data_IF_057573498914
#
_entry.id   IF_057573498914
#
_cell.length_a   1.000
_cell.length_b   1.000
_cell.length_c   1.000
_cell.angle_alpha   90.00
_cell.angle_beta   90.00
_cell.angle_gamma   90.00
#
_symmetry.space_group_name_H-M   'P 1'
#
loop_
_entity.id
_entity.type
_entity.pdbx_description
1 polymer ?
#
# COMPACT_ATOMS: atom_id res chain seq x y z
N UNK A 1 13.46 0.73 0.70
CA UNK A 1 12.57 0.57 2.14
C UNK A 1 13.53 1.40 2.80
N UNK A 2 13.00 2.26 3.21
CA UNK A 2 13.50 4.07 3.45
C UNK A 2 13.34 4.20 4.84
N UNK A 3 12.92 3.37 5.90
CA UNK A 3 12.70 4.10 7.30
C UNK A 3 14.13 3.80 8.44
N UNK A 4 14.45 4.56 8.88
CA UNK A 4 15.60 4.40 10.14
C UNK A 4 14.97 3.92 11.21
N UNK A 5 15.67 3.56 12.10
CA UNK A 5 15.78 3.22 13.92
C UNK A 5 16.82 3.77 14.32
N UNK A 6 16.27 4.91 15.48
CA UNK A 6 16.83 5.30 16.27
C UNK A 6 16.74 5.21 18.10
N UNK A 7 17.81 4.45 18.43
CA UNK A 7 17.40 4.20 20.18
C UNK A 7 17.67 5.65 20.77
N UNK A 8 17.09 5.30 21.82
CA UNK A 8 16.97 6.52 22.79
C UNK A 8 17.25 6.64 24.29
N UNK A 9 17.57 7.59 24.72
CA UNK A 9 18.08 7.46 26.51
C UNK A 9 17.24 6.30 27.34
N UNK A 10 15.79 6.76 27.25
CA UNK A 10 14.98 5.77 27.80
C UNK A 10 14.28 4.53 27.29
N UNK A 11 15.12 4.15 25.81
CA UNK A 11 15.63 2.31 25.66
C UNK A 11 14.16 2.89 24.52
N UNK A 12 13.35 3.92 24.36
CA UNK A 12 12.24 4.03 23.21
C UNK A 12 13.10 4.15 21.83
N UNK A 13 12.26 3.64 21.29
CA UNK A 13 12.73 2.89 19.65
C UNK A 13 12.24 4.46 18.83
N UNK A 14 12.41 5.43 18.38
CA UNK A 14 12.07 6.15 16.74
C UNK A 14 12.62 5.86 15.54
N UNK A 15 11.11 5.59 14.90
CA UNK A 15 11.46 5.14 13.69
C UNK A 15 10.48 6.46 12.40
N UNK A 16 11.55 6.72 11.95
CA UNK A 16 11.67 7.41 10.65
C UNK A 16 11.81 7.46 9.59
N UNK A 17 10.42 7.96 8.10
CA UNK A 17 11.34 7.80 7.24
C UNK A 17 12.56 8.91 6.47
N UNK A 18 13.22 8.38 6.32
CA UNK A 18 14.68 8.84 5.84
C UNK A 18 14.73 9.28 4.44
N UNK A 19 14.23 7.78 3.43
CA UNK A 19 14.45 8.23 1.80
C UNK A 19 12.83 8.17 1.55
N UNK A 20 13.13 9.20 0.59
CA UNK A 20 11.80 9.21 -0.67
C UNK A 20 12.12 8.30 -1.31
N UNK A 21 10.61 7.97 -1.92
CA UNK A 21 10.86 7.20 -3.10
C UNK A 21 9.65 7.56 -4.49
N UNK A 22 9.99 7.21 -5.34
CA UNK A 22 9.35 7.94 -6.68
C UNK A 22 9.02 6.58 -7.76
N UNK A 23 7.80 6.46 -8.43
CA UNK A 23 7.24 5.81 -9.45
C UNK A 23 6.81 6.61 -10.32
N UNK A 24 7.75 6.31 -11.68
CA UNK A 24 7.50 6.94 -12.83
C UNK A 24 7.68 8.31 -12.60
N UNK A 25 8.59 8.63 -11.96
CA UNK A 25 8.89 9.99 -11.79
C UNK A 25 8.12 11.05 -10.52
N UNK A 26 7.08 10.35 -10.03
CA UNK A 26 6.10 10.89 -9.12
C UNK A 26 6.49 9.96 -7.86
N UNK A 27 6.66 11.05 -6.68
CA UNK A 27 6.90 10.99 -5.52
C UNK A 27 5.27 10.16 -4.77
N UNK A 28 5.60 9.31 -4.26
CA UNK A 28 4.86 8.06 -3.32
C UNK A 28 4.03 8.66 -2.13
N UNK A 29 4.95 9.41 -1.53
CA UNK A 29 4.50 9.79 0.20
C UNK A 29 3.40 10.88 0.23
N UNK A 30 1.97 10.81 0.49
CA UNK A 30 0.95 11.64 0.76
C UNK A 30 0.09 11.20 -1.05
N UNK A 31 0.84 10.69 -1.94
CA UNK A 31 -0.88 10.33 -3.15
C UNK A 31 -0.63 8.76 -3.21
N UNK A 32 0.23 7.79 -3.07
CA UNK A 32 -0.38 6.67 -3.64
C UNK A 32 0.10 6.16 -4.62
N UNK A 33 -0.27 5.08 -4.78
CA UNK A 33 -0.70 4.42 -6.45
C UNK A 33 -1.71 4.02 -7.21
N UNK A 34 -2.36 4.99 -8.15
CA UNK A 34 -3.62 4.67 -8.63
C UNK A 34 -3.91 3.13 -9.39
N UNK A 35 -4.55 2.35 -9.06
CA UNK A 35 -4.71 1.12 -9.87
C UNK A 35 -5.15 1.27 -10.93
N UNK A 36 -4.52 0.18 -12.06
CA UNK A 36 -4.84 0.27 -13.00
C UNK A 36 -6.37 0.17 -13.63
N UNK A 37 -7.28 -1.05 -12.69
CA UNK A 37 -8.11 -1.18 -12.69
C UNK A 37 -8.95 -0.71 -10.98
N UNK A 38 -9.26 -0.06 -11.00
CA UNK A 38 -10.41 0.57 -9.76
C UNK A 38 -11.44 -0.70 -9.42
N UNK A 39 -11.26 -1.35 -8.47
CA UNK A 39 -12.51 -2.13 -7.93
C UNK A 39 -13.13 -1.60 -6.39
N UNK A 40 -14.12 -1.34 -6.51
CA UNK A 40 -14.13 -1.21 -4.94
C UNK A 40 -14.02 -2.04 -3.70
N UNK A 41 -14.09 -1.57 -2.59
CA UNK A 41 -13.80 -2.74 -1.86
C UNK A 41 -15.68 -3.26 -1.45
N UNK A 42 -15.41 -4.29 -1.16
CA UNK A 42 -16.32 -5.31 -0.21
C UNK A 42 -16.55 -4.85 0.63
N UNK A 43 -17.85 -4.40 1.31
CA UNK A 43 -18.07 -4.02 2.78
C UNK A 43 -17.41 -5.59 3.46
N UNK A 44 -16.69 -5.14 4.65
CA UNK A 44 -16.55 -6.04 5.81
C UNK A 44 -17.33 -7.45 6.40
N UNK A 45 -18.57 -6.91 5.83
CA UNK A 45 -19.81 -8.57 5.93
C UNK A 45 -19.98 -9.03 4.57
N UNK A 46 -19.30 -8.23 3.04
CA UNK A 46 -19.83 -9.38 2.27
C UNK A 46 -20.03 -10.76 1.95
N UNK A 47 -19.99 -11.35 3.22
CA UNK A 47 -20.11 -12.68 3.64
C UNK A 47 -18.92 -13.71 2.87
N UNK A 48 -17.51 -13.31 2.31
CA UNK A 48 -16.74 -13.81 1.87
C UNK A 48 -16.62 -13.49 0.48
N UNK A 49 -17.54 -12.65 0.09
CA UNK A 49 -17.31 -12.09 -1.31
C UNK A 49 -16.11 -10.95 -1.53
N UNK A 50 -14.81 -11.69 -2.36
CA UNK A 50 -14.19 -10.77 -3.00
C UNK A 50 -13.68 -10.37 -4.69
N UNK A 51 -14.43 -8.70 -4.69
CA UNK A 51 -14.46 -8.34 -6.05
C UNK A 51 -13.49 -8.20 -6.42
N UNK A 52 -12.31 -8.04 -5.31
CA UNK A 52 -11.08 -7.76 -6.17
C UNK A 52 -10.15 -8.87 -6.91
N UNK A 53 -10.23 -9.98 -5.92
CA UNK A 53 -10.07 -11.24 -6.95
C UNK A 53 -10.59 -11.52 -7.94
N UNK A 54 -12.28 -11.78 -8.01
CA UNK A 54 -12.75 -12.28 -9.12
C UNK A 54 -12.23 -11.34 -10.40
N UNK A 55 -11.84 -10.14 -10.22
CA UNK A 55 -11.75 -9.05 -11.30
C UNK A 55 -10.21 -9.67 -11.53
N UNK A 56 -9.65 -9.31 -10.54
CA UNK A 56 -8.40 -10.29 -11.42
C UNK A 56 -7.75 -11.57 -11.91
N UNK A 57 -8.83 -12.05 -11.60
CA UNK A 57 -9.01 -13.81 -12.02
C UNK A 57 -9.28 -13.38 -13.57
N UNK A 58 -10.53 -12.84 -13.91
CA UNK A 58 -11.01 -12.32 -14.92
C UNK A 58 -9.94 -11.95 -15.85
N UNK A 59 -9.52 -10.60 -15.45
CA UNK A 59 -8.37 -10.13 -16.22
C UNK A 59 -7.44 -10.91 -16.87
N UNK A 60 -6.90 -11.97 -15.46
CA UNK A 60 -5.76 -12.93 -15.97
C UNK A 60 -5.82 -13.80 -16.88
N UNK A 61 -7.57 -14.18 -17.13
CA UNK A 61 -7.35 -15.21 -18.24
C UNK A 61 -7.65 -14.83 -19.46
N UNK A 62 -7.65 -13.41 -20.04
CA UNK A 62 -7.77 -13.26 -21.15
C UNK A 62 -6.45 -12.94 -21.65
#
# INVERSE_FOLDING_TARGET
MGGRCFLLPDKSLLYVAELDVTVDGQRLEGVGVLPDVGVADALSFADGFDPQLEKAIEMASQ
#
